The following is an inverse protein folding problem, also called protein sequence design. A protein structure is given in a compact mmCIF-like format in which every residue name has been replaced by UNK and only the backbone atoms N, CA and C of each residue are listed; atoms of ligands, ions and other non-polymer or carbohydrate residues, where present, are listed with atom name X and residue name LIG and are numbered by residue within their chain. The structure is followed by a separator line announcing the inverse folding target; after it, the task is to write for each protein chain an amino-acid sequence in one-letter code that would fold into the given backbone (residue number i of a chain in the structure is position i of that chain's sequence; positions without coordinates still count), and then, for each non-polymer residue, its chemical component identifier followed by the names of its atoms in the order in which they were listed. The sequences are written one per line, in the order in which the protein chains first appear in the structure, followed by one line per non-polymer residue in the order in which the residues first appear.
data_IF_766435308355
#
_entry.id   IF_766435308355
#
_cell.length_a   1.000
_cell.length_b   1.000
_cell.length_c   1.000
_cell.angle_alpha   90.00
_cell.angle_beta   90.00
_cell.angle_gamma   90.00
#
_symmetry.space_group_name_H-M   'P 1'
#
loop_
_entity.id
_entity.type
_entity.pdbx_description
1 polymer ?
#
# COMPACT_ATOMS: atom_id res chain seq x y z
N UNK A 1 -7.97 -2.69 -28.74
CA UNK A 1 -6.77 -3.04 -28.06
C UNK A 1 -6.57 -2.21 -26.89
N UNK A 2 -7.22 -2.89 -25.71
CA UNK A 2 -6.61 -2.25 -24.27
C UNK A 2 -4.92 -2.43 -24.20
N UNK A 3 -5.18 -0.46 -23.96
CA UNK A 3 -3.73 -0.52 -23.87
C UNK A 3 -3.23 -0.83 -22.34
N UNK A 4 -2.25 -1.11 -22.36
CA UNK A 4 -1.30 -1.44 -20.90
C UNK A 4 -1.33 -0.08 -20.29
N UNK A 5 -2.36 0.27 -19.49
CA UNK A 5 -3.16 1.62 -18.89
C UNK A 5 -2.10 1.64 -17.54
N UNK A 6 -0.97 0.70 -17.20
CA UNK A 6 -0.27 0.67 -15.80
C UNK A 6 1.33 1.59 -16.29
N UNK A 7 0.98 2.46 -16.39
CA UNK A 7 2.94 3.25 -15.97
C UNK A 7 3.17 3.27 -14.41
N UNK A 8 4.36 2.96 -14.90
CA UNK A 8 4.90 2.75 -13.11
C UNK A 8 6.25 3.87 -13.57
N UNK A 9 6.21 4.74 -12.46
CA UNK A 9 7.20 5.97 -12.07
C UNK A 9 8.08 5.90 -11.05
N UNK A 10 9.01 5.91 -11.09
CA UNK A 10 9.88 5.75 -9.99
C UNK A 10 10.49 7.52 -9.56
N UNK A 11 10.04 7.78 -8.68
CA UNK A 11 10.30 9.37 -8.32
C UNK A 11 11.25 8.82 -6.97
N UNK A 12 12.48 10.22 -6.85
CA UNK A 12 13.22 10.17 -5.26
C UNK A 12 12.17 10.58 -3.98
N UNK A 13 11.82 12.30 -4.60
CA UNK A 13 11.32 13.29 -3.96
C UNK A 13 10.07 13.86 -4.42
N UNK A 14 9.34 13.98 -5.78
CA UNK A 14 8.29 14.65 -5.67
C UNK A 14 7.97 13.48 -6.76
N UNK A 15 6.66 13.51 -7.03
CA UNK A 15 5.86 12.55 -8.62
C UNK A 15 4.67 13.44 -8.38
N UNK A 16 4.25 14.23 -9.92
CA UNK A 16 3.86 15.06 -10.15
C UNK A 16 2.52 14.09 -11.14
N UNK A 17 0.92 14.64 -10.95
CA UNK A 17 0.63 13.73 -12.37
C UNK A 17 -0.84 14.48 -12.25
N UNK A 18 -0.52 15.15 -13.46
CA UNK A 18 -1.15 15.86 -14.59
C UNK A 18 -1.63 15.47 -15.60
N UNK A 19 -3.09 16.32 -15.72
CA UNK A 19 -4.19 15.63 -16.93
C UNK A 19 -4.31 16.84 -17.74
N UNK A 20 -3.66 17.05 -18.81
CA UNK A 20 -3.80 17.88 -20.07
C UNK A 20 -4.91 17.47 -20.99
N UNK A 21 -6.11 18.28 -21.38
CA UNK A 21 -6.93 18.50 -22.18
C UNK A 21 -6.18 19.35 -23.61
N UNK A 22 -6.14 18.59 -24.60
CA UNK A 22 -5.45 19.13 -25.83
C UNK A 22 -6.60 19.35 -26.82
N UNK A 23 -7.92 19.08 -26.59
CA UNK A 23 -9.13 19.37 -27.78
C UNK A 23 -9.44 20.95 -27.26
N UNK A 24 -10.28 21.46 -28.40
CA UNK A 24 -10.88 22.87 -28.38
C UNK A 24 -12.49 22.92 -27.49
N UNK A 25 -12.72 21.29 -27.43
CA UNK A 25 -13.72 21.23 -26.51
C UNK A 25 -13.42 20.31 -25.49
N UNK A 26 -14.28 20.98 -24.28
CA UNK A 26 -14.23 20.90 -22.73
C UNK A 26 -14.75 18.78 -22.84
N UNK A 27 -13.83 18.26 -22.58
CA UNK A 27 -14.18 16.66 -22.38
C UNK A 27 -14.27 16.67 -20.29
N UNK A 28 -15.64 15.93 -19.92
CA UNK A 28 -16.39 16.30 -18.60
C UNK A 28 -15.65 14.50 -18.75
N UNK A 29 -16.02 14.17 -17.26
CA UNK A 29 -16.10 12.65 -16.62
C UNK A 29 -14.63 11.99 -16.68
N UNK A 30 -13.61 12.37 -16.69
CA UNK A 30 -12.61 11.85 -16.31
C UNK A 30 -12.31 11.13 -15.31
N UNK A 31 -11.90 9.92 -15.42
CA UNK A 31 -11.72 8.97 -14.07
C UNK A 31 -10.70 8.17 -14.31
N UNK A 32 -9.25 9.23 -13.54
CA UNK A 32 -7.92 8.14 -13.04
C UNK A 32 -7.96 8.58 -11.65
N UNK A 33 -7.26 6.89 -11.40
CA UNK A 33 -6.63 6.48 -10.32
C UNK A 33 -5.59 5.69 -10.39
N UNK A 34 -4.45 6.45 -9.64
CA UNK A 34 -2.59 5.92 -9.67
C UNK A 34 -2.74 5.69 -7.95
N UNK A 35 -1.97 4.42 -7.92
CA UNK A 35 -1.43 3.96 -6.53
C UNK A 35 0.15 4.64 -6.65
N UNK A 36 0.12 5.41 -5.48
CA UNK A 36 1.59 5.39 -4.79
C UNK A 36 2.00 4.21 -3.89
N UNK A 37 3.09 3.50 -4.07
CA UNK A 37 3.86 3.01 -3.23
C UNK A 37 5.36 3.79 -2.87
N UNK A 38 5.42 3.90 -1.79
CA UNK A 38 6.40 4.47 -0.70
C UNK A 38 7.44 3.34 -0.13
N UNK A 39 8.63 3.15 -0.51
CA UNK A 39 9.40 2.50 0.75
C UNK A 39 10.40 3.09 0.83
N UNK A 40 11.22 2.29 2.02
CA UNK A 40 12.42 3.23 2.58
C UNK A 40 13.59 2.28 1.96
N UNK A 41 14.79 2.98 0.99
CA UNK A 41 15.82 2.55 0.24
C UNK A 41 16.72 1.54 1.01
N UNK A 42 16.59 0.02 1.06
CA UNK A 42 17.56 -0.62 1.06
C UNK A 42 19.13 -0.66 0.61
N UNK A 43 19.76 -1.07 1.00
CA UNK A 43 21.46 -0.93 0.66
C UNK A 43 20.95 -1.70 -1.05
N UNK A 44 20.64 -2.89 -1.37
CA UNK A 44 20.21 -3.32 -2.76
C UNK A 44 20.20 -1.89 -3.10
N UNK A 45 18.98 -1.60 -2.80
CA UNK A 45 18.10 -0.22 -3.62
C UNK A 45 18.69 1.04 -3.97
N UNK A 46 19.88 1.35 -2.96
CA UNK A 46 20.42 2.37 -3.03
C UNK A 46 21.54 2.17 -4.48
N UNK A 47 22.38 1.35 -4.41
CA UNK A 47 23.04 0.13 -5.52
C UNK A 47 22.75 0.45 -6.80
N UNK A 48 21.27 0.08 -6.76
CA UNK A 48 20.76 -0.22 -8.25
C UNK A 48 20.25 1.38 -8.70
N UNK A 49 20.25 2.36 -7.56
CA UNK A 49 20.01 3.31 -8.10
C UNK A 49 21.52 4.44 -8.44
N UNK A 50 22.39 4.20 -7.86
CA UNK A 50 23.40 4.93 -7.49
C UNK A 50 23.87 5.76 -6.72
N UNK A 51 23.34 5.29 -5.69
CA UNK A 51 23.39 6.22 -4.71
C UNK A 51 24.18 6.12 -3.80
N UNK A 52 25.01 6.99 -3.39
CA UNK A 52 26.47 6.63 -2.05
C UNK A 52 26.05 5.96 -0.79
N UNK A 53 26.42 5.02 -0.51
CA UNK A 53 26.86 4.14 0.93
C UNK A 53 26.62 4.83 1.72
N UNK A 54 26.82 5.17 3.09
CA UNK A 54 27.40 5.09 4.22
C UNK A 54 28.12 4.02 4.40
N UNK A 55 29.21 4.22 5.58
CA UNK A 55 30.21 3.24 5.83
C UNK A 55 29.46 1.99 6.84
N UNK A 56 28.25 2.17 7.62
CA UNK A 56 27.50 0.77 7.82
C UNK A 56 27.06 0.08 6.94
N UNK A 57 26.44 0.63 5.68
CA UNK A 57 25.66 0.26 4.44
C UNK A 57 27.03 -0.72 3.81
N UNK A 58 27.64 0.58 3.26
CA UNK A 58 29.51 -0.49 2.55
C UNK A 58 29.65 -1.85 3.36
N UNK A 59 29.85 -1.71 4.55
CA UNK A 59 30.43 -2.92 5.42
C UNK A 59 29.57 -4.08 5.21
N UNK A 60 27.87 -3.59 5.43
CA UNK A 60 27.05 -4.81 5.28
C UNK A 60 27.07 -4.97 3.99
N UNK A 61 27.15 -4.25 2.61
CA UNK A 61 27.22 -4.72 1.47
C UNK A 61 28.56 -5.74 0.83
N UNK A 62 29.92 -5.39 1.54
CA UNK A 62 30.64 -6.39 1.41
C UNK A 62 30.78 -7.56 2.47
N UNK A 63 30.07 -7.59 3.53
CA UNK A 63 30.19 -8.69 4.10
C UNK A 63 29.14 -9.68 4.01
N UNK A 64 28.06 -9.36 2.92
CA UNK A 64 26.89 -10.15 2.29
C UNK A 64 27.44 -10.26 0.33
N UNK A 65 28.40 -9.42 0.22
CA UNK A 65 28.49 -9.34 -1.41
C UNK A 65 27.19 -8.94 -2.08
N UNK A 66 26.73 -8.16 -1.66
CA UNK A 66 25.58 -7.44 -2.27
C UNK A 66 25.98 -6.72 -3.45
N UNK A 67 26.74 -5.75 -3.90
CA UNK A 67 27.50 -5.59 -4.83
C UNK A 67 27.67 -6.32 -6.10
N UNK A 68 28.41 -7.90 -5.59
CA UNK A 68 28.00 -8.89 -6.99
C UNK A 68 26.96 -9.02 -7.18
N UNK A 69 25.91 -9.23 -6.76
CA UNK A 69 24.57 -9.82 -7.03
C UNK A 69 23.66 -8.69 -7.80
N UNK A 70 23.84 -7.48 -7.08
CA UNK A 70 23.16 -6.11 -8.18
C UNK A 70 23.41 -6.36 -9.40
N UNK A 71 25.29 -6.36 -9.68
CA UNK A 71 25.88 -6.13 -10.79
C UNK A 71 25.21 -7.47 -11.83
N UNK A 72 25.12 -8.71 -11.32
CA UNK A 72 24.36 -9.57 -11.57
C UNK A 72 23.26 -9.25 -12.54
N UNK A 73 22.43 -8.56 -11.75
CA UNK A 73 21.12 -8.26 -12.13
C UNK A 73 20.47 -9.24 -11.48
N UNK A 74 20.48 -10.05 -10.11
CA UNK A 74 20.02 -10.66 -9.48
C UNK A 74 18.56 -9.94 -8.10
N UNK A 75 19.17 -8.62 -7.84
CA UNK A 75 18.81 -8.34 -6.66
C UNK A 75 18.76 -6.53 -6.98
N UNK A 76 17.85 -5.51 -6.64
CA UNK A 76 16.47 -5.91 -6.24
C UNK A 76 15.37 -6.75 -6.84
N UNK A 77 14.67 -8.12 -6.34
CA UNK A 77 13.63 -8.50 -6.87
C UNK A 77 12.44 -7.46 -6.96
N UNK A 78 11.67 -7.82 -8.09
CA UNK A 78 10.82 -6.84 -8.57
C UNK A 78 9.58 -6.99 -7.41
N UNK A 79 8.71 -5.85 -7.27
CA UNK A 79 7.84 -5.86 -6.34
C UNK A 79 7.10 -7.04 -6.41
N UNK A 80 6.15 -7.38 -6.94
CA UNK A 80 5.67 -8.27 -7.15
C UNK A 80 5.70 -9.85 -6.24
N UNK A 81 6.84 -9.69 -6.24
CA UNK A 81 7.75 -11.22 -6.21
C UNK A 81 8.05 -10.97 -4.58
N UNK A 82 8.53 -9.88 -4.48
CA UNK A 82 8.58 -9.47 -2.73
C UNK A 82 7.57 -9.91 -1.86
N UNK A 83 6.22 -9.34 -2.56
CA UNK A 83 4.86 -9.26 -1.75
C UNK A 83 4.69 -10.72 -1.58
N UNK A 84 4.37 -11.08 -2.79
CA UNK A 84 4.83 -12.72 -3.16
C UNK A 84 5.25 -14.11 -2.03
N UNK A 85 6.86 -13.63 -2.25
CA UNK A 85 7.69 -14.12 -0.81
C UNK A 85 7.08 -13.88 0.03
N UNK A 86 7.48 -12.59 0.73
CA UNK A 86 7.27 -12.07 1.83
C UNK A 86 5.98 -12.33 2.86
N UNK A 87 4.64 -11.85 1.97
CA UNK A 87 3.87 -11.99 2.59
C UNK A 87 2.53 -12.93 2.27
N UNK A 88 2.58 -12.97 0.77
CA UNK A 88 1.49 -14.29 0.94
C UNK A 88 2.47 -15.70 1.09
N UNK A 89 3.74 -15.83 1.17
CA UNK A 89 4.05 -16.97 1.62
C UNK A 89 3.68 -17.52 3.09
N UNK A 90 2.84 -15.91 3.63
CA UNK A 90 2.55 -15.88 5.29
C UNK A 90 1.25 -15.95 5.68
N UNK A 91 0.31 -15.84 4.21
CA UNK A 91 -0.88 -15.47 3.92
C UNK A 91 -1.80 -16.90 5.29
N UNK A 92 -2.54 -15.97 5.97
CA UNK A 92 -3.37 -16.84 7.15
C UNK A 92 -4.62 -17.37 6.25
N UNK A 93 -5.42 -15.43 6.28
CA UNK A 93 -6.64 -15.94 6.03
C UNK A 93 -6.79 -14.36 4.39
N UNK A 94 -7.48 -14.67 3.07
CA UNK A 94 -8.13 -13.47 2.66
C UNK A 94 -9.38 -13.52 3.19
N UNK A 95 -10.17 -12.42 3.92
CA UNK A 95 -11.37 -11.81 3.87
C UNK A 95 -11.93 -10.90 2.67
N UNK A 96 -12.79 -10.96 2.42
CA UNK A 96 -13.47 -10.26 1.71
C UNK A 96 -15.12 -9.83 2.51
N UNK A 97 -15.00 -8.16 2.62
CA UNK A 97 -16.08 -7.91 3.56
C UNK A 97 -17.26 -7.06 2.80
N UNK A 98 -18.33 -7.17 2.85
CA UNK A 98 -19.26 -6.16 2.36
C UNK A 98 -20.19 -5.49 3.35
N UNK A 99 -20.45 -4.53 3.33
CA UNK A 99 -21.39 -3.77 3.80
C UNK A 99 -22.24 -2.33 3.05
N UNK A 100 -23.00 -2.31 3.78
CA UNK A 100 -24.32 -1.39 3.42
C UNK A 100 -24.66 -0.82 4.45
N UNK A 101 -24.58 1.08 4.29
CA UNK A 101 -25.27 1.42 5.01
C UNK A 101 -25.50 2.92 4.53
N UNK A 102 -25.89 3.61 5.26
CA UNK A 102 -26.59 4.83 4.41
C UNK A 102 -25.79 6.14 5.28
N UNK A 103 -25.09 7.01 4.42
CA UNK A 103 -24.14 8.16 4.78
C UNK A 103 -24.88 8.98 4.51
N UNK A 104 -23.83 10.10 5.79
CA UNK A 104 -24.47 11.22 5.48
C UNK A 104 -23.32 12.21 6.14
N UNK A 105 -23.85 13.69 6.01
CA UNK A 105 -22.55 14.47 6.17
C UNK A 105 -21.87 14.27 7.58
N UNK A 106 -21.90 13.38 8.44
CA UNK A 106 -20.96 13.29 9.55
C UNK A 106 -20.59 12.09 8.75
N UNK A 107 -19.23 12.19 9.50
CA UNK A 107 -18.06 11.11 9.79
C UNK A 107 -18.79 9.52 9.93
N UNK A 108 -19.17 9.03 9.74
CA UNK A 108 -19.44 7.64 10.32
C UNK A 108 -18.41 6.05 10.25
N UNK A 109 -18.11 5.46 11.06
CA UNK A 109 -17.32 4.37 11.17
C UNK A 109 -17.76 2.73 10.12
N UNK A 110 -16.98 2.75 9.12
CA UNK A 110 -17.78 1.55 8.58
C UNK A 110 -17.31 0.38 9.17
N UNK A 111 -15.92 0.01 9.44
CA UNK A 111 -15.61 -1.09 10.60
C UNK A 111 -14.06 -0.55 11.12
N UNK A 112 -13.65 -1.13 12.27
CA UNK A 112 -12.39 -1.05 12.79
C UNK A 112 -12.14 -2.88 13.10
N UNK A 113 -10.80 -3.12 12.28
CA UNK A 113 -10.38 -4.26 13.02
C UNK A 113 -9.00 -4.64 13.32
N UNK A 114 -9.30 -5.67 13.77
CA UNK A 114 -7.42 -5.72 14.65
C UNK A 114 -7.44 -6.92 14.30
N UNK A 115 -5.84 -7.24 14.11
CA UNK A 115 -5.09 -8.25 13.83
C UNK A 115 -5.29 -9.28 15.66
N UNK A 116 -5.41 -10.48 15.06
CA UNK A 116 -4.93 -11.52 16.30
C UNK A 116 -3.37 -11.52 16.97
N UNK A 117 -3.09 -11.96 17.82
CA UNK A 117 -1.74 -12.30 18.48
C UNK A 117 -0.31 -12.67 17.50
N UNK A 118 0.22 -11.96 16.78
CA UNK A 118 1.24 -12.41 15.96
C UNK A 118 0.86 -12.35 14.71
N UNK A 119 -0.23 -11.30 14.23
CA UNK A 119 -0.55 -11.29 13.07
C UNK A 119 -0.72 -9.71 12.71
N UNK A 120 -0.95 -9.18 11.35
CA UNK A 120 -0.69 -8.21 10.42
C UNK A 120 -2.39 -8.32 9.58
N UNK A 121 -2.53 -6.83 9.70
CA UNK A 121 -3.36 -7.09 8.14
C UNK A 121 -3.11 -6.09 7.10
N UNK A 122 -3.43 -6.32 6.11
CA UNK A 122 -3.35 -5.90 4.88
C UNK A 122 -4.68 -5.70 4.09
N UNK A 123 -4.69 -4.47 3.74
CA UNK A 123 -5.77 -3.72 3.03
C UNK A 123 -5.21 -3.80 1.26
N UNK A 124 -6.17 -4.70 0.52
CA UNK A 124 -5.63 -5.05 -0.88
C UNK A 124 -6.57 -4.52 -1.60
N UNK A 125 -7.89 -4.74 -1.89
CA UNK A 125 -8.78 -3.99 -2.32
C UNK A 125 -10.17 -3.47 -1.68
N UNK A 126 -10.29 -2.28 -2.43
CA UNK A 126 -11.46 -1.26 -2.16
C UNK A 126 -12.14 -1.07 -3.12
N UNK A 127 -13.75 -1.22 -3.25
CA UNK A 127 -14.79 -0.57 -4.13
C UNK A 127 -15.48 -0.15 -3.58
N UNK A 128 -16.69 0.91 -3.69
CA UNK A 128 -17.68 1.62 -3.38
C UNK A 128 -18.59 1.67 -3.91
N UNK A 129 -19.53 1.74 -3.72
CA UNK A 129 -20.64 2.94 -4.49
C UNK A 129 -20.18 4.13 -5.05
N UNK A 130 -20.13 4.47 -6.34
CA UNK A 130 -19.83 5.32 -7.00
C UNK A 130 -20.32 6.88 -6.91
N UNK A 131 -21.65 7.06 -6.67
CA UNK A 131 -22.39 7.96 -6.12
C UNK A 131 -22.37 8.90 -7.09
N UNK A 132 -23.05 9.90 -7.32
CA UNK A 132 -22.45 11.48 -8.32
C UNK A 132 -21.48 12.25 -7.58
N UNK A 133 -20.90 13.29 -8.64
CA UNK A 133 -20.09 14.22 -7.95
C UNK A 133 -20.98 15.47 -7.14
N UNK A 134 -22.15 15.12 -6.79
CA UNK A 134 -23.03 16.29 -5.88
C UNK A 134 -22.71 15.39 -4.70
N UNK A 135 -22.86 13.94 -4.52
CA UNK A 135 -23.00 13.00 -3.53
C UNK A 135 -21.48 13.28 -2.41
N UNK A 136 -20.54 13.83 -3.20
CA UNK A 136 -18.95 13.48 -2.83
C UNK A 136 -18.68 12.60 -1.81
N UNK A 137 -19.18 10.99 -2.10
CA UNK A 137 -18.73 10.33 -1.27
C UNK A 137 -17.37 10.07 -1.04
N UNK A 138 -16.78 9.87 0.00
CA UNK A 138 -15.31 10.05 0.49
C UNK A 138 -15.10 8.92 1.64
N UNK A 139 -14.24 8.29 1.46
CA UNK A 139 -13.45 7.06 2.50
C UNK A 139 -12.07 7.40 2.82
N UNK A 140 -11.72 7.30 4.18
CA UNK A 140 -10.63 7.68 5.20
C UNK A 140 -10.38 6.63 5.58
N UNK A 141 -8.97 6.44 5.29
CA UNK A 141 -8.55 4.80 5.75
C UNK A 141 -7.17 4.99 7.36
N UNK A 142 -7.74 4.55 7.96
CA UNK A 142 -6.40 4.59 9.03
C UNK A 142 -5.85 3.45 9.49
N UNK A 143 -4.69 3.38 9.86
CA UNK A 143 -3.86 2.55 9.79
C UNK A 143 -3.23 2.35 11.40
N UNK A 144 -2.61 1.88 12.43
CA UNK A 144 -2.21 2.09 13.54
C UNK A 144 -2.19 3.27 14.26
N UNK A 145 -1.43 4.10 14.33
CA UNK A 145 -1.05 5.09 15.24
C UNK A 145 -1.46 6.12 13.76
N UNK A 146 -1.53 6.43 12.43
CA UNK A 146 -1.83 6.88 11.63
C UNK A 146 -3.18 7.10 10.95
N UNK A 147 -3.90 8.47 11.93
CA UNK A 147 -5.27 8.32 11.26
C UNK A 147 -5.25 9.20 10.15
N UNK A 148 -6.22 8.74 9.70
CA UNK A 148 -6.47 9.34 8.32
C UNK A 148 -5.46 8.81 7.34
N UNK A 149 -4.54 8.42 7.14
CA UNK A 149 -3.04 7.52 6.58
C UNK A 149 -3.73 8.15 4.99
N UNK A 150 -4.66 7.64 4.32
CA UNK A 150 -5.76 7.93 3.53
C UNK A 150 -7.13 9.04 3.45
N UNK A 151 -6.82 9.75 3.42
CA UNK A 151 -7.62 10.84 2.92
C UNK A 151 -8.76 11.19 2.07
N UNK A 152 -10.09 11.48 1.76
CA UNK A 152 -10.69 11.88 0.72
C UNK A 152 -10.51 11.20 -0.13
N UNK A 153 -10.21 10.00 -0.44
CA UNK A 153 -10.62 8.50 -1.45
C UNK A 153 -12.21 9.22 -2.10
N UNK A 154 -12.40 9.57 -3.23
CA UNK A 154 -13.61 9.71 -3.55
C UNK A 154 -14.35 8.51 -4.04
N UNK A 155 -15.69 7.92 -4.02
CA UNK A 155 -16.08 6.76 -4.32
C UNK A 155 -16.12 6.91 -5.63
N UNK A 156 -16.23 7.88 -6.30
CA UNK A 156 -16.75 8.22 -8.00
C UNK A 156 -15.27 7.61 -8.78
N UNK A 157 -14.16 7.54 -8.11
CA UNK A 157 -12.85 6.83 -8.81
C UNK A 157 -12.80 4.98 -8.89
N UNK A 158 -13.89 5.32 -7.70
CA UNK A 158 -13.79 3.45 -7.33
C UNK A 158 -15.51 2.97 -7.68
N UNK A 159 -15.22 2.17 -8.35
CA UNK A 159 -16.88 1.23 -8.69
C UNK A 159 -16.83 -0.05 -8.00
N UNK A 160 -18.10 -0.45 -7.99
CA UNK A 160 -18.58 -1.75 -7.57
C UNK A 160 -17.53 -2.72 -8.46
N UNK A 161 -17.79 -2.48 -9.90
CA UNK A 161 -17.12 -3.19 -11.25
C UNK A 161 -15.62 -3.04 -10.53
N UNK A 162 -14.96 -2.25 -10.39
CA UNK A 162 -13.60 -1.77 -10.59
C UNK A 162 -12.82 -1.45 -9.18
N UNK A 163 -12.53 -2.51 -8.47
CA UNK A 163 -11.41 -2.41 -7.49
C UNK A 163 -10.41 -1.99 -7.62
N UNK A 164 -10.29 -0.85 -6.36
CA UNK A 164 -8.83 -0.13 -6.39
C UNK A 164 -7.72 -1.49 -5.49
N UNK A 165 -7.16 -1.06 -6.09
CA UNK A 165 -5.98 -2.18 -6.15
C UNK A 165 -5.17 -1.38 -5.15
N UNK A 166 -5.09 -1.62 -3.64
CA UNK A 166 -4.00 -0.96 -2.79
C UNK A 166 -3.31 -2.16 -2.10
N UNK A 167 -2.31 -1.75 -1.13
CA UNK A 167 -1.73 -2.11 -0.38
C UNK A 167 -1.06 -1.85 1.00
N UNK A 168 -2.12 -1.81 2.17
CA UNK A 168 -1.71 -0.87 3.17
C UNK A 168 -1.52 -1.83 4.45
N UNK A 169 -0.43 -2.04 4.95
CA UNK A 169 -0.46 -2.79 5.79
C UNK A 169 -0.67 -2.19 7.30
N UNK A 170 -1.29 -3.17 8.37
CA UNK A 170 -1.72 -2.20 9.57
C UNK A 170 -1.44 -3.20 10.59
N UNK A 171 -0.16 -3.20 11.58
CA UNK A 171 0.09 -4.13 12.47
C UNK A 171 -0.94 -4.00 13.93
N UNK A 172 -1.41 -3.35 14.10
CA UNK A 172 -2.41 -2.48 15.64
C UNK A 172 -3.87 -2.83 15.06
N UNK A 173 -4.14 -2.02 14.36
CA UNK A 173 -5.66 -1.36 13.18
C UNK A 173 -5.82 -0.86 12.35
N UNK A 174 -6.79 -1.56 12.02
CA UNK A 174 -6.99 -0.58 10.02
C UNK A 174 -8.64 -0.20 10.67
N UNK A 175 -8.31 0.97 10.25
CA UNK A 175 -10.52 1.29 10.42
C UNK A 175 -10.66 2.18 9.29
N UNK A 176 -11.84 2.37 8.61
CA UNK A 176 -12.09 2.68 7.80
C UNK A 176 -13.76 3.74 8.07
N UNK A 177 -13.68 4.82 7.52
CA UNK A 177 -14.21 5.82 7.69
C UNK A 177 -15.43 6.00 6.42
N UNK A 178 -16.53 6.50 6.18
CA UNK A 178 -17.27 7.75 5.41
C UNK A 178 -17.86 8.44 5.72
N UNK A 179 -17.87 9.15 5.08
CA UNK A 179 -18.77 10.68 4.44
C UNK A 179 -19.09 10.89 3.66
N UNK A 180 -20.31 11.61 3.03
CA UNK A 180 -20.62 12.26 1.96
C UNK A 180 -20.92 13.84 2.20
N UNK A 181 -21.69 14.28 1.01
CA UNK A 181 -21.61 15.80 1.11
C UNK A 181 -23.19 16.01 1.49
N UNK A 182 -24.22 14.61 1.35
CA UNK A 182 -25.07 15.08 1.55
C UNK A 182 -25.45 13.43 1.83
N UNK A 183 -27.23 13.47 2.40
CA UNK A 183 -27.64 12.14 2.75
C UNK A 183 -27.39 10.91 1.13
N UNK A 184 -27.13 9.84 1.43
CA UNK A 184 -26.87 8.93 0.16
C UNK A 184 -27.34 7.74 0.94
N UNK A 185 -28.43 7.06 0.00
CA UNK A 185 -28.68 5.50 0.28
C UNK A 185 -29.31 4.89 -0.36
N UNK A 186 -28.86 3.56 -0.55
CA UNK A 186 -27.68 2.54 0.00
C UNK A 186 -26.52 2.98 -0.82
N UNK A 187 -25.39 2.95 0.46
CA UNK A 187 -23.90 3.22 0.09
C UNK A 187 -23.58 1.54 0.23
N UNK A 188 -23.03 0.69 -1.03
CA UNK A 188 -22.43 -0.68 -0.62
C UNK A 188 -20.77 -0.11 -0.57
N UNK A 189 -19.73 -0.67 0.03
CA UNK A 189 -18.58 -0.70 0.15
C UNK A 189 -17.92 -2.24 0.82
N UNK A 190 -17.04 -2.47 -0.20
CA UNK A 190 -16.77 -4.08 -0.67
C UNK A 190 -15.14 -3.66 -0.19
N UNK A 191 -14.19 -4.39 0.58
CA UNK A 191 -12.72 -4.35 1.00
C UNK A 191 -12.77 -5.90 1.29
N UNK A 192 -10.89 -5.99 1.09
CA UNK A 192 -10.53 -7.15 0.96
C UNK A 192 -9.32 -6.73 1.64
N UNK A 193 -8.65 -7.47 2.84
CA UNK A 193 -8.35 -7.92 3.87
C UNK A 193 -7.17 -9.11 3.72
N UNK A 194 -6.08 -9.21 3.95
CA UNK A 194 -4.78 -10.39 3.93
C UNK A 194 -4.73 -10.22 5.62
N UNK A 195 -5.15 -11.46 6.62
CA UNK A 195 -4.40 -11.67 7.48
C UNK A 195 -3.11 -12.56 7.37
N UNK A 196 -1.59 -11.77 7.86
CA UNK A 196 -0.69 -12.23 7.26
C UNK A 196 0.08 -13.05 8.71
N UNK A 197 0.67 -13.50 8.97
CA UNK A 197 1.55 -14.11 10.10
C UNK A 197 2.60 -12.78 10.08
N UNK A 198 3.01 -12.35 11.46
CA UNK A 198 4.17 -11.49 11.81
C UNK A 198 5.78 -12.36 11.93
N UNK A 199 6.08 -12.66 10.75
CA UNK A 199 7.20 -13.01 10.34
C UNK A 199 8.24 -12.26 10.98
N UNK A 200 9.66 -13.12 11.93
CA UNK A 200 10.55 -11.82 11.88
C UNK A 200 11.35 -11.16 11.05
N UNK A 201 11.29 -11.50 10.17
CA UNK A 201 11.66 -10.27 8.95
C UNK A 201 10.67 -8.94 8.69
N UNK A 202 9.48 -9.49 8.89
CA UNK A 202 8.21 -8.65 8.72
C UNK A 202 8.52 -7.81 10.07
N UNK A 203 8.42 -8.41 11.10
CA UNK A 203 8.97 -7.67 12.21
C UNK A 203 10.09 -6.62 12.16
N UNK A 204 11.34 -6.95 11.78
CA UNK A 204 12.30 -6.08 11.50
C UNK A 204 12.11 -5.10 10.32
N UNK A 205 11.08 -5.36 8.95
CA UNK A 205 11.04 -4.84 8.06
C UNK A 205 9.96 -3.53 9.04
N UNK A 206 8.85 -3.93 9.45
CA UNK A 206 7.91 -2.80 10.09
C UNK A 206 8.97 -2.40 11.01
N UNK A 207 9.81 -2.37 11.73
CA UNK A 207 10.53 -1.70 12.95
C UNK A 207 10.05 -1.89 14.32
N UNK A 208 9.16 -3.34 14.14
CA UNK A 208 9.00 -3.57 15.45
C UNK A 208 10.05 -4.99 16.34
N UNK A 209 11.20 -4.91 15.94
CA UNK A 209 12.15 -5.64 16.40
C UNK A 209 13.50 -4.88 16.09
N UNK A 210 14.01 -4.71 17.04
CA UNK A 210 16.07 -4.45 16.95
C UNK A 210 16.60 -5.51 16.84
N UNK A 211 18.00 -4.73 16.66
CA UNK A 211 19.03 -5.67 15.70
C UNK A 211 19.25 -6.35 16.91
N UNK A 212 19.46 -6.12 18.17
CA UNK A 212 19.79 -7.24 19.17
C UNK A 212 18.80 -8.73 19.57
N UNK A 213 17.61 -8.03 19.57
CA UNK A 213 16.60 -9.26 19.43
C UNK A 213 15.95 -10.44 18.02
N UNK A 214 16.79 -9.71 16.87
CA UNK A 214 16.84 -10.48 15.29
C UNK A 214 17.59 -11.76 15.84
N UNK A 215 17.25 -12.53 15.44
CA UNK A 215 18.03 -14.02 15.58
C UNK A 215 18.50 -13.73 14.44
N UNK A 216 19.67 -14.05 14.60
CA UNK A 216 21.37 -14.43 14.04
C UNK A 216 21.15 -13.28 13.40
N UNK A 217 21.80 -13.08 11.42
CA UNK A 217 21.81 -12.30 10.74
C UNK A 217 20.13 -11.62 10.15
N UNK A 218 19.42 -11.84 10.29
CA UNK A 218 18.26 -11.57 9.60
C UNK A 218 17.91 -9.50 9.60
N UNK A 219 18.04 -9.21 11.00
CA UNK A 219 18.21 -7.26 11.01
C UNK A 219 19.20 -6.84 9.44
N UNK A 220 20.26 -7.45 9.75
CA UNK A 220 21.15 -6.77 8.83
C UNK A 220 20.97 -7.41 7.15
N UNK A 221 20.50 -8.86 7.39
CA UNK A 221 19.67 -9.16 5.32
C UNK A 221 18.53 -8.23 5.16
N UNK A 222 17.69 -7.72 6.13
CA UNK A 222 16.85 -7.07 5.66
C UNK A 222 16.92 -5.80 5.14
N UNK A 223 18.17 -5.00 6.33
CA UNK A 223 18.78 -3.62 5.75
C UNK A 223 19.42 -3.89 5.18
N UNK A 224 20.01 -4.76 4.25
CA UNK A 224 20.57 -5.13 3.23
C UNK A 224 19.84 -5.63 1.86
N UNK A 225 18.50 -5.46 1.81
CA UNK A 225 17.58 -6.00 1.21
C UNK A 225 17.95 -7.32 0.20
N UNK A 226 18.61 -8.21 1.10
CA UNK A 226 18.49 -9.71 0.25
C UNK A 226 17.85 -10.97 1.30
N UNK A 227 16.70 -10.51 2.02
CA UNK A 227 15.23 -11.20 2.60
C UNK A 227 14.07 -10.35 2.20
#
# INVERSE_FOLDING_TARGET
KPYANNFQMLARDRLYYNLFNSSADEIGDFRTSFGVWVDNLRVVDKLKLGIVLDNNERALAEKFGINATVEKGLLPLPLEQQIEREYRSQLISEETHGRTMNVTTTSQLVETMYPRAGQFLVLTKLAATEGTADNNIRISISRDTDADYITNLKSYAVGLERELTCFIPAVSELSLNIIAAEAVTPVYIRYTILKVKLSNLLRCRFGLMSRDEAPGDVYDKVLGGIL
#
